data_IF_486531294504
#
_entry.id   IF_486531294504
#
_cell.length_a   1.000
_cell.length_b   1.000
_cell.length_c   1.000
_cell.angle_alpha   90.00
_cell.angle_beta   90.00
_cell.angle_gamma   90.00
#
_symmetry.space_group_name_H-M   'P 1'
#
loop_
_entity.id
_entity.type
_entity.pdbx_description
1 polymer ?
#
# COMPACT_ATOMS: atom_id res chain seq x y z
N UNK A 1 -1.48 -4.80 -11.28
CA UNK A 1 -0.07 -5.84 -11.42
C UNK A 1 -0.13 -5.62 -12.93
N UNK A 2 0.80 -5.28 -13.45
CA UNK A 2 0.96 -4.89 -15.00
C UNK A 2 2.27 -5.89 -15.24
N UNK A 3 2.39 -6.38 -15.98
CA UNK A 3 3.02 -7.45 -16.53
C UNK A 3 4.20 -7.03 -17.72
N UNK A 4 5.45 -6.25 -17.70
CA UNK A 4 6.31 -5.52 -19.06
C UNK A 4 7.16 -6.49 -19.86
N UNK A 5 6.99 -7.11 -20.67
CA UNK A 5 8.18 -7.76 -21.33
C UNK A 5 8.95 -7.17 -21.82
N UNK A 6 8.88 -5.56 -21.94
CA UNK A 6 10.08 -5.05 -22.38
C UNK A 6 9.75 -3.60 -22.52
N UNK A 7 10.85 -2.72 -22.42
CA UNK A 7 10.45 -1.73 -22.39
C UNK A 7 10.00 -1.32 -23.77
N UNK A 8 9.62 -1.71 -25.09
CA UNK A 8 9.17 -1.64 -26.16
C UNK A 8 7.61 -1.93 -26.55
N UNK A 9 7.54 -3.29 -25.94
CA UNK A 9 6.60 -4.15 -25.87
C UNK A 9 4.99 -3.69 -25.41
N UNK A 10 5.20 -2.95 -24.34
CA UNK A 10 4.02 -2.28 -23.63
C UNK A 10 3.51 -3.97 -22.61
N UNK A 11 2.93 -3.44 -21.58
CA UNK A 11 2.16 -4.34 -21.35
C UNK A 11 1.61 -5.75 -21.77
N UNK A 12 2.18 -7.02 -21.27
CA UNK A 12 1.33 -8.26 -22.03
C UNK A 12 -0.07 -8.65 -21.16
N UNK A 13 0.33 -8.49 -20.17
CA UNK A 13 -0.52 -8.79 -19.25
C UNK A 13 -1.20 -7.45 -18.17
N UNK A 14 -2.38 -7.39 -17.64
CA UNK A 14 -2.76 -6.48 -16.64
C UNK A 14 -3.52 -6.91 -15.90
N UNK A 15 -3.67 -7.41 -14.39
CA UNK A 15 -4.84 -7.18 -13.65
C UNK A 15 -5.00 -5.71 -12.56
N UNK A 16 -6.66 -5.80 -12.47
CA UNK A 16 -6.82 -4.83 -11.94
C UNK A 16 -8.21 -5.68 -10.43
N UNK A 17 -8.06 -5.01 -9.56
CA UNK A 17 -8.95 -5.09 -8.32
C UNK A 17 -9.29 -4.50 -7.62
N UNK A 18 -10.19 -3.51 -8.21
CA UNK A 18 -10.83 -2.42 -7.22
C UNK A 18 -11.02 -2.25 -5.99
N UNK A 19 -10.82 -3.42 -5.34
CA UNK A 19 -10.72 -3.68 -3.74
C UNK A 19 -9.76 -3.94 -3.11
N UNK A 20 -8.35 -3.42 -3.76
CA UNK A 20 -7.32 -3.67 -3.35
C UNK A 20 -6.48 -2.19 -3.64
N UNK A 21 -7.09 -1.38 -3.01
CA UNK A 21 -7.09 -0.25 -3.10
C UNK A 21 -6.53 0.52 -1.34
N UNK A 22 -5.75 1.59 -1.15
CA UNK A 22 -5.37 2.11 -0.02
C UNK A 22 -6.57 3.01 0.55
N UNK A 23 -6.74 2.96 -0.38
CA UNK A 23 -8.18 3.90 -0.30
C UNK A 23 -9.67 3.22 0.81
N UNK A 24 -9.47 2.21 0.80
CA UNK A 24 -9.97 1.13 1.85
C UNK A 24 -9.55 1.42 2.88
N UNK A 25 -8.33 1.70 3.27
CA UNK A 25 -7.81 1.51 4.62
C UNK A 25 -7.48 3.03 4.91
N UNK A 26 -7.70 4.09 4.10
CA UNK A 26 -7.79 5.18 5.02
C UNK A 26 -9.15 5.43 5.31
N UNK A 27 -10.25 5.15 4.27
CA UNK A 27 -11.50 5.21 4.87
C UNK A 27 -11.78 4.53 6.32
N UNK A 28 -11.77 3.15 6.49
CA UNK A 28 -11.72 2.53 7.87
C UNK A 28 -11.13 3.00 8.69
N UNK A 29 -10.03 3.56 8.41
CA UNK A 29 -9.30 4.33 9.44
C UNK A 29 -10.18 5.47 10.04
N UNK A 30 -10.49 6.51 9.00
CA UNK A 30 -11.09 7.83 8.85
C UNK A 30 -12.47 7.26 10.18
N UNK A 31 -13.04 6.27 9.53
CA UNK A 31 -14.29 5.99 10.19
C UNK A 31 -14.24 5.47 11.36
N UNK A 32 -12.80 4.81 12.22
CA UNK A 32 -12.60 4.96 13.82
C UNK A 32 -12.48 5.79 14.02
N UNK A 33 -11.86 6.77 13.64
CA UNK A 33 -11.16 7.97 14.05
C UNK A 33 -12.35 8.84 14.44
N UNK A 34 -13.34 9.02 13.51
CA UNK A 34 -14.81 9.61 13.61
C UNK A 34 -15.59 9.21 14.88
N UNK A 35 -15.89 8.29 15.20
CA UNK A 35 -16.64 7.15 16.14
C UNK A 35 -15.97 7.26 17.22
N UNK A 36 -15.00 7.47 17.20
CA UNK A 36 -14.31 7.46 18.45
C UNK A 36 -13.89 9.11 18.87
N UNK A 37 -14.00 10.21 18.14
CA UNK A 37 -14.03 11.99 18.69
C UNK A 37 -15.43 12.10 17.89
N UNK A 38 -16.21 13.09 18.53
CA UNK A 38 -17.19 13.55 18.08
C UNK A 38 -16.75 14.91 16.04
N UNK A 39 -15.53 14.44 16.44
CA UNK A 39 -15.08 15.46 15.45
C UNK A 39 -15.11 14.30 13.77
N UNK A 40 -15.29 15.55 12.74
CA UNK A 40 -15.16 14.49 11.32
C UNK A 40 -13.26 14.50 11.27
N UNK A 41 -12.67 13.31 10.87
CA UNK A 41 -11.46 13.65 10.37
C UNK A 41 -11.16 13.67 9.10
N UNK A 42 -10.08 14.47 8.35
CA UNK A 42 -9.94 14.65 7.35
C UNK A 42 -9.38 13.22 6.83
N UNK A 43 -9.70 12.63 5.27
CA UNK A 43 -8.63 11.79 4.55
C UNK A 43 -7.17 11.96 4.65
N UNK A 44 -6.76 13.37 4.56
CA UNK A 44 -5.41 13.42 4.74
C UNK A 44 -5.06 13.30 5.82
N UNK A 45 -5.18 12.97 7.26
CA UNK A 45 -5.08 12.96 8.72
C UNK A 45 -5.07 11.47 8.81
N UNK A 46 -6.20 10.66 8.29
CA UNK A 46 -6.11 9.24 8.09
C UNK A 46 -4.65 8.59 7.24
N UNK A 47 -4.34 9.17 6.33
CA UNK A 47 -3.45 8.50 5.17
C UNK A 47 -2.08 9.22 6.21
N UNK A 48 -1.65 10.03 6.56
CA UNK A 48 -0.63 10.45 7.18
C UNK A 48 -0.71 8.87 8.91
N UNK A 49 -1.57 8.74 9.43
CA UNK A 49 -1.63 7.96 10.20
C UNK A 49 -1.55 6.53 9.63
N UNK A 50 -1.65 6.21 8.75
CA UNK A 50 -1.19 4.99 8.05
C UNK A 50 0.48 5.01 7.85
N UNK A 51 0.56 6.42 7.19
CA UNK A 51 2.45 6.11 6.99
C UNK A 51 3.29 6.24 8.35
N UNK A 52 2.73 6.83 9.43
CA UNK A 52 3.12 7.05 10.65
C UNK A 52 2.77 5.71 11.75
N UNK A 53 2.65 4.90 11.40
CA UNK A 53 1.83 4.16 11.79
C UNK A 53 2.45 3.08 12.95
N UNK A 54 3.82 3.35 12.86
CA UNK A 54 5.24 2.89 13.52
C UNK A 54 6.08 4.07 14.34
N UNK A 55 5.35 4.72 14.44
CA UNK A 55 6.47 6.28 14.65
C UNK A 55 5.55 6.33 15.92
N UNK A 56 5.85 6.25 16.95
CA UNK A 56 5.43 6.21 18.45
C UNK A 56 5.31 7.94 18.91
N UNK A 57 6.22 8.99 18.60
CA UNK A 57 6.01 9.81 18.52
C UNK A 57 4.81 10.82 17.79
N UNK A 58 4.67 10.51 16.74
CA UNK A 58 3.19 10.29 15.80
C UNK A 58 1.99 10.26 16.61
N UNK A 59 2.52 8.65 16.80
CA UNK A 59 1.02 8.25 17.48
C UNK A 59 0.80 8.82 19.00
N UNK A 60 1.22 8.79 19.73
CA UNK A 60 1.70 9.64 21.28
C UNK A 60 1.07 11.38 21.24
N UNK A 61 1.25 12.00 19.73
CA UNK A 61 0.91 13.33 19.93
C UNK A 61 0.00 13.37 19.71
N UNK A 62 -1.10 12.66 18.93
CA UNK A 62 -2.31 13.00 17.83
C UNK A 62 -3.31 11.84 18.04
N UNK A 63 -2.92 10.56 19.14
CA UNK A 63 -3.52 9.66 19.87
C UNK A 63 -3.28 9.67 21.25
N UNK A 64 -3.58 10.63 21.65
CA UNK A 64 -3.43 10.91 23.69
C UNK A 64 -4.47 9.59 24.03
N UNK A 65 -5.83 9.77 23.47
CA UNK A 65 -6.63 8.89 24.44
C UNK A 65 -6.19 6.79 24.17
N UNK A 66 -5.63 6.46 25.09
CA UNK A 66 -5.22 4.70 25.03
C UNK A 66 -6.28 3.78 24.20
N UNK A 67 -7.58 4.38 24.89
CA UNK A 67 -8.38 3.21 24.01
C UNK A 67 -9.05 3.64 22.64
N UNK A 68 -8.65 5.00 22.17
CA UNK A 68 -8.58 5.51 20.64
C UNK A 68 -7.73 5.10 20.08
N UNK A 69 -6.58 4.86 20.76
CA UNK A 69 -5.43 4.58 19.73
C UNK A 69 -5.31 3.56 19.72
N UNK A 70 -5.33 2.01 20.67
CA UNK A 70 -5.80 1.06 20.78
C UNK A 70 -6.83 0.52 19.46
N UNK A 71 -8.77 0.83 19.11
CA UNK A 71 -9.44 1.06 18.71
C UNK A 71 -8.54 0.82 17.38
N UNK A 72 -8.17 2.30 16.93
CA UNK A 72 -7.87 2.54 15.64
C UNK A 72 -6.61 1.71 15.02
N UNK A 73 -5.43 1.22 15.61
CA UNK A 73 -4.57 0.65 15.14
C UNK A 73 -4.90 -0.72 14.94
N UNK A 74 -6.02 -1.26 15.56
CA UNK A 74 -6.55 -2.57 15.55
C UNK A 74 -7.54 -2.63 14.36
N UNK A 75 -8.16 -1.56 13.65
CA UNK A 75 -8.85 -1.63 12.68
C UNK A 75 -7.72 -1.74 11.73
N UNK A 76 -6.79 -0.29 11.56
CA UNK A 76 -5.60 -0.30 10.74
C UNK A 76 -4.65 -1.63 10.64
N UNK A 77 -4.44 -2.73 11.35
CA UNK A 77 -4.23 -4.20 11.58
C UNK A 77 -4.68 -4.64 10.58
N UNK A 78 -6.10 -4.95 11.22
CA UNK A 78 -7.08 -5.78 10.42
C UNK A 78 -6.92 -5.46 8.83
N UNK A 79 -7.21 -4.02 8.22
CA UNK A 79 -7.22 -3.86 6.96
C UNK A 79 -5.30 -4.18 5.94
N UNK A 80 -5.13 -3.52 6.91
CA UNK A 80 -3.46 -3.73 6.32
C UNK A 80 -3.08 -5.48 5.91
N UNK A 81 -3.80 -6.09 6.68
CA UNK A 81 -3.93 -7.92 6.91
C UNK A 81 -4.48 -8.08 5.49
N UNK A 82 -5.45 -7.36 5.58
CA UNK A 82 -6.83 -8.07 4.48
C UNK A 82 -6.16 -7.45 3.00
N UNK A 83 -5.54 -6.45 2.83
CA UNK A 83 -4.95 -5.81 2.11
C UNK A 83 -3.79 -6.85 1.70
N UNK A 84 -3.05 -7.11 2.71
CA UNK A 84 -1.72 -7.85 1.87
C UNK A 84 -1.95 -9.35 1.59
N UNK A 85 -2.90 -9.87 2.01
CA UNK A 85 -3.17 -11.00 1.23
C UNK A 85 -4.48 -11.53 0.22
N UNK A 86 -4.88 -10.36 -0.08
CA UNK A 86 -5.38 -10.17 -1.46
C UNK A 86 -4.04 -9.84 -2.81
N UNK A 87 -3.81 -8.59 -2.02
CA UNK A 87 -2.25 -8.45 -3.51
C UNK A 87 -1.77 -10.31 -3.14
N UNK A 88 -1.18 -10.62 -2.04
CA UNK A 88 0.12 -12.28 -2.55
C UNK A 88 -1.13 -13.05 -3.36
N UNK A 89 -2.63 -12.60 -2.66
CA UNK A 89 -3.24 -13.92 -3.91
C UNK A 89 -3.61 -13.70 -5.35
N UNK A 90 -3.27 -12.63 -5.42
CA UNK A 90 -3.67 -12.18 -6.87
C UNK A 90 -2.40 -11.76 -7.21
N UNK A 91 -0.81 -11.61 -7.03
CA UNK A 91 0.32 -11.74 -7.38
C UNK A 91 0.83 -13.39 -7.52
N UNK A 92 0.15 -14.47 -6.22
CA UNK A 92 0.53 -15.49 -6.80
C UNK A 92 -0.16 -16.77 -7.69
N UNK A 93 -0.92 -16.06 -8.47
CA UNK A 93 -1.97 -16.37 -9.75
C UNK A 93 -0.87 -16.23 -11.05
N UNK A 94 -0.11 -14.97 -11.19
CA UNK A 94 1.05 -14.49 -12.00
C UNK A 94 2.39 -15.61 -11.51
N UNK A 95 3.34 -16.35 -12.32
CA UNK A 95 4.31 -16.84 -12.23
C UNK A 95 5.45 -16.32 -12.78
N UNK A 96 7.01 -16.86 -12.76
CA UNK A 96 8.00 -16.15 -13.77
C UNK A 96 8.21 -14.65 -14.13
N UNK A 97 8.32 -13.90 -12.71
CA UNK A 97 8.69 -12.62 -12.72
C UNK A 97 10.16 -12.78 -12.38
N UNK A 98 10.76 -12.23 -13.37
CA UNK A 98 12.55 -11.76 -13.04
C UNK A 98 12.76 -10.70 -12.25
N UNK A 99 11.81 -9.58 -12.39
CA UNK A 99 12.01 -8.19 -11.90
C UNK A 99 10.48 -7.92 -11.19
N UNK A 100 10.45 -7.67 -10.14
CA UNK A 100 9.21 -7.36 -9.49
C UNK A 100 9.36 -5.46 -8.81
N UNK A 101 8.68 -4.56 -9.69
CA UNK A 101 8.57 -3.28 -9.05
C UNK A 101 7.34 -2.88 -7.78
N UNK A 102 7.27 -2.84 -6.40
CA UNK A 102 6.47 -2.21 -6.23
C UNK A 102 6.21 -0.80 -6.24
N UNK A 103 4.84 -0.09 -6.85
CA UNK A 103 5.11 1.58 -6.81
C UNK A 103 3.83 1.61 -6.41
N UNK A 104 3.49 3.00 -5.98
CA UNK A 104 1.97 3.40 -5.77
C UNK A 104 1.66 3.76 -3.74
N UNK A 105 1.13 4.69 -3.67
CA UNK A 105 0.56 5.22 -2.13
C UNK A 105 0.73 3.72 -1.03
N UNK A 106 0.32 2.39 -1.51
CA UNK A 106 0.36 1.40 -0.49
C UNK A 106 1.93 0.59 -0.77
N UNK A 107 2.77 1.03 -1.88
CA UNK A 107 3.99 -0.20 -1.67
C UNK A 107 4.58 -0.07 -0.51
N UNK A 108 4.64 0.84 0.53
CA UNK A 108 5.42 0.45 1.89
C UNK A 108 4.77 -0.87 3.00
N UNK A 109 2.88 -0.92 2.38
CA UNK A 109 2.06 -1.46 3.44
C UNK A 109 2.31 -2.92 2.70
N UNK A 110 2.93 -3.17 1.57
CA UNK A 110 2.86 -4.81 1.08
C UNK A 110 3.84 -5.27 0.50
N UNK A 111 5.03 -4.45 0.49
CA UNK A 111 6.00 -4.82 -0.37
C UNK A 111 6.86 -5.76 0.19
N UNK A 112 6.90 -5.94 1.17
CA UNK A 112 7.49 -7.63 2.01
C UNK A 112 6.89 -8.79 1.88
N UNK A 113 5.14 -8.91 1.63
CA UNK A 113 4.47 -9.53 1.31
C UNK A 113 4.56 -10.33 0.05
N UNK A 114 4.63 -9.07 -1.18
CA UNK A 114 4.90 -9.39 -2.48
C UNK A 114 6.11 -9.74 -2.84
N UNK A 115 7.12 -9.79 -2.27
CA UNK A 115 8.71 -10.28 -2.23
C UNK A 115 8.41 -11.44 -1.65
N UNK A 116 7.96 -11.91 -0.57
CA UNK A 116 8.12 -13.14 -0.32
C UNK A 116 6.96 -13.86 -1.27
N UNK A 117 5.74 -13.52 -1.68
CA UNK A 117 5.32 -14.32 -2.42
C UNK A 117 5.54 -14.30 -3.72
N UNK A 118 6.33 -13.67 -4.79
CA UNK A 118 7.35 -13.33 -6.10
C UNK A 118 8.12 -14.54 -5.86
N UNK A 119 9.13 -14.91 -4.60
CA UNK A 119 10.16 -15.41 -4.34
C UNK A 119 11.31 -14.76 -5.23
N UNK A 120 11.42 -13.63 -5.79
CA UNK A 120 12.55 -12.96 -6.70
C UNK A 120 13.30 -12.35 -5.40
N UNK A 121 14.90 -12.11 -5.91
CA UNK A 121 15.90 -11.77 -5.18
C UNK A 121 15.52 -10.34 -5.08
N UNK A 122 16.83 -9.81 -3.77
CA UNK A 122 16.70 -8.50 -3.74
C UNK A 122 17.79 -7.44 -4.59
N UNK A 123 17.95 -7.80 -5.75
CA UNK A 123 19.01 -7.59 -6.65
C UNK A 123 17.43 -7.13 -7.61
N UNK A 124 17.24 -7.63 -7.70
CA UNK A 124 15.46 -8.00 -8.87
C UNK A 124 14.60 -7.10 -7.98
N UNK A 125 14.21 -6.50 -6.83
CA UNK A 125 13.04 -6.61 -5.95
C UNK A 125 13.11 -4.76 -6.16
N UNK A 126 12.18 -3.70 -6.42
CA UNK A 126 12.12 -2.89 -6.15
C UNK A 126 10.68 -1.73 -5.63
N UNK A 127 11.05 -1.50 -4.25
CA UNK A 127 10.06 -0.57 -4.04
C UNK A 127 10.42 0.84 -3.75
N UNK A 128 9.89 1.55 -4.60
CA UNK A 128 9.95 3.10 -4.98
C UNK A 128 9.92 4.09 -3.33
N UNK A 129 10.93 4.78 -2.98
CA UNK A 129 10.65 5.71 -1.92
C UNK A 129 9.85 6.67 -1.96
N UNK A 130 9.30 7.29 -3.34
CA UNK A 130 8.12 8.07 -3.97
C UNK A 130 7.16 7.69 -5.18
N UNK A 131 6.97 6.50 -4.44
CA UNK A 131 5.68 5.82 -5.43
C UNK A 131 4.69 6.67 -6.13
N UNK A 132 4.23 7.64 -6.18
CA UNK A 132 3.91 8.34 -6.70
C UNK A 132 4.29 9.15 -7.81
N UNK A 133 5.43 9.95 -7.34
CA UNK A 133 6.35 10.33 -8.65
C UNK A 133 6.79 8.96 -9.88
N UNK A 134 7.25 8.13 -8.67
CA UNK A 134 8.23 7.28 -10.03
C UNK A 134 6.73 6.30 -11.55
N UNK A 135 5.34 6.34 -10.35
CA UNK A 135 4.88 5.67 -11.39
C UNK A 135 4.63 6.80 -12.79
N UNK A 136 4.14 8.48 -12.54
CA UNK A 136 4.46 8.91 -13.59
C UNK A 136 5.99 9.06 -14.51
N UNK A 137 6.91 8.50 -13.84
CA UNK A 137 8.02 8.39 -14.34
C UNK A 137 8.67 7.85 -15.10
N UNK A 138 7.75 6.43 -14.65
CA UNK A 138 7.63 5.17 -15.58
C UNK A 138 7.12 5.58 -16.79
N UNK A 139 5.71 5.81 -16.50
CA UNK A 139 4.98 6.20 -17.89
C UNK A 139 5.63 7.18 -19.17
N UNK A 140 6.25 8.01 -18.17
CA UNK A 140 7.43 9.32 -19.62
C UNK A 140 8.33 8.33 -20.48
N UNK A 141 9.11 7.59 -19.69
CA UNK A 141 9.59 6.64 -19.88
C UNK A 141 9.71 5.17 -20.68
N UNK A 142 8.15 5.19 -20.51
CA UNK A 142 7.38 3.99 -21.79
C UNK A 142 6.96 4.47 -23.30
N UNK A 143 6.77 6.08 -23.36
CA UNK A 143 6.37 6.91 -24.33
C UNK A 143 7.56 7.81 -24.94
N UNK A 144 8.84 7.43 -24.44
CA UNK A 144 9.84 8.00 -24.59
C UNK A 144 10.93 6.68 -25.68
#
# INVERSE_FOLDING_TARGET
IAHVRSKMSGFTKTHCDPKTGVSIITEAVKHALDTSVSTRTSSYFADRLIQARNDETFLSRYLQNADQRAQVMKVLHEREKALTHRVTDSVGRFAGFTHVMVVGGGASLVAGAVKQATGVSDDRFFVSDNPQFDLVLGMVAMKG
#
